data_IF_316960374796
#
_entry.id   IF_316960374796
#
_cell.length_a   1.000
_cell.length_b   1.000
_cell.length_c   1.000
_cell.angle_alpha   90.00
_cell.angle_beta   90.00
_cell.angle_gamma   90.00
#
_symmetry.space_group_name_H-M   'P 1'
#
loop_
_entity.id
_entity.type
_entity.pdbx_description
1 polymer ?
#
# COMPACT_ATOMS: atom_id res chain seq x y z
N UNK A 1 -15.54 5.33 -18.41
CA UNK A 1 -15.08 5.82 -16.69
C UNK A 1 -15.31 4.65 -15.74
N UNK A 2 -14.46 3.87 -15.49
CA UNK A 2 -14.27 2.74 -13.99
C UNK A 2 -15.22 3.36 -12.65
N UNK A 3 -16.18 3.64 -12.24
CA UNK A 3 -16.03 3.99 -11.53
C UNK A 3 -16.13 3.05 -10.09
N UNK A 4 -14.74 3.98 -9.64
CA UNK A 4 -14.46 3.71 -8.33
C UNK A 4 -15.06 3.56 -7.28
N UNK A 5 -15.65 1.96 -6.77
CA UNK A 5 -16.56 2.04 -5.53
C UNK A 5 -15.37 2.16 -5.06
N UNK A 6 -15.79 3.20 -3.11
CA UNK A 6 -14.97 2.66 -2.44
C UNK A 6 -15.06 0.83 -2.10
N UNK A 7 -14.31 0.44 -1.55
CA UNK A 7 -14.49 -0.49 -0.57
C UNK A 7 -14.79 -0.54 0.68
N UNK A 8 -15.66 -1.36 1.05
CA UNK A 8 -15.98 -1.52 2.55
C UNK A 8 -14.80 -1.60 3.34
N UNK A 9 -14.98 -0.53 4.74
CA UNK A 9 -13.59 -0.18 5.19
C UNK A 9 -13.18 -2.12 6.43
N UNK A 10 -13.81 -2.88 6.02
CA UNK A 10 -13.49 -4.03 6.50
C UNK A 10 -12.41 -5.22 5.75
N UNK A 11 -12.68 -5.03 4.26
CA UNK A 11 -11.61 -5.09 3.02
C UNK A 11 -10.40 -4.96 3.17
N UNK A 12 -10.38 -3.20 3.70
CA UNK A 12 -9.06 -2.58 3.92
C UNK A 12 -7.80 -3.26 4.88
N UNK A 13 -8.26 -3.93 5.73
CA UNK A 13 -7.90 -4.68 6.86
C UNK A 13 -7.55 -5.75 6.79
N UNK A 14 -8.18 -6.26 5.92
CA UNK A 14 -7.77 -7.62 5.62
C UNK A 14 -6.82 -7.50 4.38
N UNK A 15 -6.99 -6.86 3.39
CA UNK A 15 -6.03 -6.68 2.75
C UNK A 15 -4.77 -6.24 3.33
N UNK A 16 -4.47 -5.75 3.83
CA UNK A 16 -3.42 -4.48 4.84
C UNK A 16 -2.51 -6.19 5.28
N UNK A 17 -3.32 -6.77 6.44
CA UNK A 17 -2.77 -8.24 6.81
C UNK A 17 -2.56 -8.80 5.89
N UNK A 18 -2.83 -9.48 4.57
CA UNK A 18 -1.76 -10.38 3.67
C UNK A 18 -0.94 -9.44 3.09
N UNK A 19 -1.05 -8.27 2.68
CA UNK A 19 0.43 -7.22 2.22
C UNK A 19 1.41 -7.32 3.69
N UNK A 20 1.44 -7.24 4.68
CA UNK A 20 1.97 -6.98 5.89
C UNK A 20 2.63 -8.97 5.73
N UNK A 21 2.08 -9.61 5.83
CA UNK A 21 2.87 -11.19 5.51
C UNK A 21 3.38 -11.53 4.65
N UNK A 22 2.94 -11.03 3.09
CA UNK A 22 3.55 -11.39 2.14
C UNK A 22 4.56 -10.33 2.49
N UNK A 23 4.43 -9.42 2.90
CA UNK A 23 6.17 -8.74 3.12
C UNK A 23 7.47 -9.14 4.06
N UNK A 24 6.42 -9.76 5.33
CA UNK A 24 7.36 -10.04 6.11
C UNK A 24 8.17 -11.68 5.64
N UNK A 25 7.23 -12.62 5.01
CA UNK A 25 7.59 -13.79 3.79
C UNK A 25 8.64 -13.32 2.94
N UNK A 26 9.09 -12.09 2.38
CA UNK A 26 9.85 -11.77 1.31
C UNK A 26 11.01 -11.41 2.63
N UNK A 27 10.85 -10.51 3.15
CA UNK A 27 11.85 -10.00 4.36
C UNK A 27 12.83 -10.97 4.81
N UNK A 28 12.44 -12.09 5.25
CA UNK A 28 13.09 -13.47 5.59
C UNK A 28 13.78 -14.36 4.29
N UNK A 29 12.76 -14.21 3.38
CA UNK A 29 13.63 -14.66 2.55
C UNK A 29 15.11 -13.66 2.11
N UNK A 30 15.38 -12.39 1.82
CA UNK A 30 15.98 -11.23 1.72
C UNK A 30 16.97 -11.76 2.79
N UNK A 31 16.70 -11.85 4.08
CA UNK A 31 17.67 -12.06 5.09
C UNK A 31 18.51 -13.10 4.96
N UNK A 32 17.91 -14.06 4.23
CA UNK A 32 18.45 -15.96 4.64
C UNK A 32 19.41 -15.30 3.04
N UNK A 33 19.47 -14.17 2.29
CA UNK A 33 19.63 -14.23 0.85
C UNK A 33 19.43 -15.37 -0.48
N UNK A 34 18.42 -15.53 0.11
CA UNK A 34 18.19 -16.46 -0.80
C UNK A 34 16.83 -15.87 -1.89
N UNK A 35 16.41 -14.54 -1.56
CA UNK A 35 15.68 -13.62 -2.30
C UNK A 35 16.28 -13.24 -3.54
N UNK A 36 15.25 -13.34 -5.07
CA UNK A 36 15.81 -13.10 -5.92
C UNK A 36 15.38 -11.56 -6.11
N UNK A 37 15.70 -10.71 -7.16
CA UNK A 37 15.69 -9.45 -7.35
C UNK A 37 14.29 -8.62 -7.69
N UNK A 38 13.55 -9.74 -8.06
CA UNK A 38 12.47 -9.66 -8.46
C UNK A 38 11.24 -9.70 -6.98
N UNK A 39 11.46 -10.46 -6.01
CA UNK A 39 11.35 -10.62 -4.43
C UNK A 39 11.93 -9.02 -3.97
N UNK A 40 12.82 -8.80 -4.02
CA UNK A 40 13.32 -7.17 -3.65
C UNK A 40 12.65 -6.31 -4.17
N UNK A 41 12.10 -6.32 -5.18
CA UNK A 41 11.35 -5.02 -6.05
C UNK A 41 9.74 -5.47 -5.45
N UNK A 42 9.62 -6.41 -5.31
CA UNK A 42 8.00 -6.84 -4.28
C UNK A 42 7.87 -6.38 -3.32
N UNK A 43 8.85 -6.86 -2.35
CA UNK A 43 9.16 -6.25 -1.10
C UNK A 43 9.12 -5.04 -1.04
N UNK A 44 9.67 -3.81 -1.91
CA UNK A 44 9.64 -2.61 -1.82
C UNK A 44 8.01 -1.34 -1.81
N UNK A 45 7.68 -2.62 -3.63
CA UNK A 45 6.45 -2.27 -4.11
C UNK A 45 5.10 -2.44 -2.46
N UNK A 46 5.10 -3.64 -1.83
CA UNK A 46 4.44 -4.17 -0.80
C UNK A 46 4.57 -2.63 0.10
N UNK A 47 5.92 -2.37 0.73
CA UNK A 47 5.45 -0.68 0.87
C UNK A 47 4.58 -0.01 1.23
N UNK A 48 5.13 0.34 -0.78
CA UNK A 48 4.33 1.39 -0.81
C UNK A 48 2.58 1.42 -1.01
N UNK A 49 2.13 -0.25 -1.20
CA UNK A 49 0.92 -0.33 -1.14
C UNK A 49 0.46 -0.75 0.30
N UNK A 50 1.10 -1.10 1.17
CA UNK A 50 0.58 -1.34 2.42
C UNK A 50 0.48 0.70 3.34
N UNK A 51 1.21 1.36 2.53
CA UNK A 51 1.13 2.63 3.05
C UNK A 51 -0.26 3.62 2.45
N UNK A 52 -0.63 3.13 1.37
CA UNK A 52 -1.25 3.80 0.40
C UNK A 52 -2.44 3.36 0.99
N UNK A 53 -2.84 2.41 1.61
CA UNK A 53 -4.04 1.80 2.15
C UNK A 53 -4.07 2.24 3.30
N UNK A 54 -3.56 2.82 3.78
CA UNK A 54 -3.45 3.11 5.72
C UNK A 54 -3.85 4.36 5.37
N UNK A 55 -3.23 5.05 4.21
CA UNK A 55 -3.40 6.75 4.00
C UNK A 55 -5.19 6.46 3.70
N UNK A 56 -5.82 5.53 2.92
CA UNK A 56 -6.85 5.96 2.47
C UNK A 56 -7.52 5.67 3.78
N UNK A 57 -7.39 4.85 4.94
CA UNK A 57 -7.99 4.71 6.19
C UNK A 57 -7.96 5.25 6.97
N UNK A 58 -7.05 6.38 7.34
CA UNK A 58 -6.87 7.50 7.88
C UNK A 58 -7.70 8.07 7.65
N UNK A 59 -8.47 8.79 8.18
CA UNK A 59 -9.66 9.89 8.05
C UNK A 59 -8.78 11.08 7.73
N UNK A 60 -7.86 11.36 8.76
CA UNK A 60 -7.04 12.95 8.97
C UNK A 60 -6.35 13.26 7.46
N UNK A 61 -6.21 12.18 6.84
CA UNK A 61 -5.44 12.18 5.21
C UNK A 61 -6.73 13.08 4.17
N UNK A 62 -7.95 12.67 4.55
CA UNK A 62 -9.00 12.94 3.73
C UNK A 62 -8.88 14.50 4.25
N UNK A 63 -9.13 15.13 5.22
CA UNK A 63 -9.33 16.26 5.86
C UNK A 63 -8.32 17.14 5.11
N UNK A 64 -7.39 16.98 4.79
CA UNK A 64 -5.90 17.30 4.58
C UNK A 64 -5.64 17.60 2.66
N UNK A 65 -6.24 16.98 1.49
CA UNK A 65 -6.21 16.95 0.41
C UNK A 65 -7.42 17.37 -0.34
N UNK A 66 -7.59 19.52 0.34
CA UNK A 66 -8.38 19.90 0.25
C UNK A 66 -7.92 21.08 -0.74
N UNK A 67 -6.22 20.81 -1.24
CA UNK A 67 -5.63 21.88 -2.16
C UNK A 67 -5.48 21.26 -3.12
N UNK A 68 -6.44 21.84 -3.94
CA UNK A 68 -5.87 21.64 -5.86
C UNK A 68 -4.68 21.50 -6.32
N UNK A 69 -4.29 20.78 -6.86
CA UNK A 69 -3.22 20.71 -7.34
C UNK A 69 -2.67 22.03 -8.34
N UNK A 70 -2.76 22.86 -7.91
CA UNK A 70 -2.94 24.46 -9.36
C UNK A 70 -1.34 23.53 -9.96
N UNK A 71 -1.79 22.96 -11.03
CA UNK A 71 -1.07 22.59 -12.02
C UNK A 71 -1.00 24.43 -12.72
N UNK A 72 0.27 24.92 -12.42
CA UNK A 72 0.94 26.33 -13.32
C UNK A 72 0.83 25.85 -14.89
N UNK A 73 0.41 27.11 -15.21
CA UNK A 73 0.43 26.85 -17.03
C UNK A 73 1.16 27.93 -17.58
#
# INVERSE_FOLDING_TARGET
MARFKPRPPRCYEDELKAYEEERQMLLERIRADTATEAERIRHRALGWKIEAVRQRMDSRYKSGVSESIRIMK
#
